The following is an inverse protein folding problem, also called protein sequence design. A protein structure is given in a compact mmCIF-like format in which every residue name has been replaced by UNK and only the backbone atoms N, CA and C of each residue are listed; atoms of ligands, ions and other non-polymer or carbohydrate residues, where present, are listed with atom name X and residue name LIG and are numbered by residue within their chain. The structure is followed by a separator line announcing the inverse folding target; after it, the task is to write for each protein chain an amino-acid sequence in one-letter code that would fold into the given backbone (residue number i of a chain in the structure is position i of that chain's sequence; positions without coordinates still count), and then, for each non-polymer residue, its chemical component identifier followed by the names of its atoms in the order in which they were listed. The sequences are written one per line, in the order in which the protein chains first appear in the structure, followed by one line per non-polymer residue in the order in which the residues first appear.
data_IF_035993830180
#
_entry.id   IF_035993830180
#
_cell.length_a   1.000
_cell.length_b   1.000
_cell.length_c   1.000
_cell.angle_alpha   90.00
_cell.angle_beta   90.00
_cell.angle_gamma   90.00
#
_symmetry.space_group_name_H-M   'P 1'
#
loop_
_entity.id
_entity.type
_entity.pdbx_description
1 polymer ?
#
# COMPACT_ATOMS: atom_id res chain seq x y z
N UNK A 1 -23.24 13.68 10.99
CA UNK A 1 -22.74 12.53 11.54
C UNK A 1 -21.76 12.61 12.57
N UNK A 2 -22.20 12.63 14.01
CA UNK A 2 -21.42 13.15 15.05
C UNK A 2 -20.85 11.43 15.15
N UNK A 3 -19.44 11.13 15.24
CA UNK A 3 -18.82 9.70 15.97
C UNK A 3 -18.03 10.03 16.60
N UNK A 4 -18.52 9.11 17.79
CA UNK A 4 -17.42 8.66 18.95
C UNK A 4 -16.98 7.36 19.00
N UNK A 5 -15.66 8.30 18.61
CA UNK A 5 -14.46 6.77 18.68
C UNK A 5 -13.78 6.66 19.57
N UNK A 6 -13.83 5.72 20.53
CA UNK A 6 -13.47 4.62 21.71
C UNK A 6 -12.31 3.74 21.59
N UNK A 7 -11.23 4.02 21.94
CA UNK A 7 -9.74 3.34 21.51
C UNK A 7 -9.71 2.54 22.93
N UNK A 8 -9.87 1.31 23.14
CA UNK A 8 -8.59 0.53 24.21
C UNK A 8 -7.85 -0.22 23.40
N UNK A 9 -6.87 -0.67 24.36
CA UNK A 9 -5.82 -1.39 23.75
C UNK A 9 -6.48 -2.81 22.71
N UNK A 10 -7.98 -3.36 23.25
CA UNK A 10 -7.93 -4.59 22.46
C UNK A 10 -9.16 -4.03 21.08
N UNK A 11 -9.13 -2.94 21.29
CA UNK A 11 -10.56 -2.75 20.37
C UNK A 11 -10.63 -0.87 19.93
N UNK A 12 -10.52 -0.83 18.44
CA UNK A 12 -11.37 0.45 18.04
C UNK A 12 -12.75 0.41 17.78
N UNK A 13 -13.40 1.22 18.66
CA UNK A 13 -14.93 0.95 18.27
C UNK A 13 -15.45 2.56 17.85
N UNK A 14 -16.62 2.46 17.24
CA UNK A 14 -16.83 3.83 16.15
C UNK A 14 -18.51 3.60 16.48
N UNK A 15 -19.08 4.55 17.19
CA UNK A 15 -20.77 4.67 17.68
C UNK A 15 -21.25 5.55 15.86
N UNK A 16 -22.40 5.45 15.09
CA UNK A 16 -22.90 5.88 14.34
C UNK A 16 -23.89 6.61 15.29
N UNK A 17 -24.06 8.06 15.39
CA UNK A 17 -25.35 8.64 15.20
C UNK A 17 -26.37 8.23 14.10
N UNK A 18 -27.42 8.16 14.25
CA UNK A 18 -28.14 8.64 13.43
C UNK A 18 -28.68 7.45 12.23
N UNK A 19 -29.68 7.11 11.51
CA UNK A 19 -29.96 5.97 10.72
C UNK A 19 -28.63 5.56 9.37
N UNK A 20 -27.97 4.77 9.82
CA UNK A 20 -26.58 4.60 8.58
C UNK A 20 -26.84 3.39 8.20
N UNK A 21 -26.54 3.44 7.01
CA UNK A 21 -26.59 2.08 5.96
C UNK A 21 -24.97 2.10 5.42
N UNK A 22 -24.72 1.11 5.64
CA UNK A 22 -23.54 0.62 4.84
C UNK A 22 -23.34 -0.85 4.08
N UNK A 23 -22.37 -0.79 3.36
CA UNK A 23 -21.76 -2.15 1.99
C UNK A 23 -20.40 -2.11 2.37
N UNK A 24 -20.40 -3.54 2.90
CA UNK A 24 -19.36 -4.12 3.26
C UNK A 24 -18.99 -4.90 2.45
N UNK A 25 -17.34 -5.67 1.98
CA UNK A 25 -17.28 -6.66 0.55
C UNK A 25 -16.87 -7.99 1.25
N UNK A 26 -16.05 -7.57 2.40
CA UNK A 26 -15.67 -9.17 3.03
C UNK A 26 -16.94 -9.97 3.37
N UNK A 27 -18.17 -9.55 3.50
CA UNK A 27 -19.27 -10.74 4.12
C UNK A 27 -20.64 -10.57 3.07
N UNK A 28 -20.20 -9.65 2.09
CA UNK A 28 -21.65 -9.44 1.07
C UNK A 28 -22.67 -8.48 2.05
N UNK A 29 -22.59 -7.88 2.98
CA UNK A 29 -23.44 -7.10 3.32
C UNK A 29 -23.83 -5.99 2.86
N UNK A 30 -25.18 -5.50 2.94
CA UNK A 30 -25.90 -4.34 2.91
C UNK A 30 -26.96 -4.49 3.57
N UNK A 31 -26.68 -2.87 4.26
CA UNK A 31 -28.07 -2.86 5.79
C UNK A 31 -27.05 -1.81 6.83
N UNK A 32 -28.68 -1.80 8.14
CA UNK A 32 -28.30 -0.55 9.02
C UNK A 32 -27.13 -0.83 9.74
N UNK A 33 -26.18 -0.11 10.05
CA UNK A 33 -25.05 0.00 10.98
C UNK A 33 -25.32 1.19 11.69
N UNK A 34 -25.20 0.75 12.98
CA UNK A 34 -25.12 1.54 14.12
C UNK A 34 -24.00 1.47 15.01
N UNK A 35 -23.39 0.88 14.45
CA UNK A 35 -21.65 0.60 15.61
C UNK A 35 -20.73 -0.09 14.64
N UNK A 36 -19.71 0.54 14.14
CA UNK A 36 -18.26 -0.06 14.35
C UNK A 36 -17.20 -1.02 14.90
N UNK A 37 -16.54 -2.44 15.20
CA UNK A 37 -15.80 -2.55 15.68
C UNK A 37 -14.71 -3.11 15.19
N UNK A 38 -13.55 -2.32 15.07
CA UNK A 38 -12.60 -2.95 14.76
C UNK A 38 -11.88 -4.23 15.94
N UNK A 39 -11.21 -4.92 15.26
CA UNK A 39 -10.63 -5.97 17.00
C UNK A 39 -9.97 -7.39 16.21
N UNK A 40 -9.18 -7.87 16.70
CA UNK A 40 -8.44 -9.13 16.73
C UNK A 40 -9.41 -10.94 16.50
N UNK A 41 -10.64 -10.23 15.57
CA UNK A 41 -11.55 -11.61 15.81
C UNK A 41 -12.32 -11.74 14.49
N UNK A 42 -12.98 -12.55 13.82
CA UNK A 42 -13.40 -12.21 12.41
C UNK A 42 -14.40 -11.52 12.01
N UNK A 43 -14.33 -10.95 11.18
CA UNK A 43 -14.94 -9.64 10.49
C UNK A 43 -16.78 -10.55 10.04
N UNK A 44 -17.67 -9.86 10.58
CA UNK A 44 -19.24 -10.27 10.65
C UNK A 44 -20.21 -8.78 10.47
N UNK A 45 -21.22 -9.25 10.98
CA UNK A 45 -22.48 -8.56 10.99
C UNK A 45 -23.39 -9.05 11.73
N UNK A 46 -23.52 -8.32 13.03
CA UNK A 46 -24.24 -9.47 14.39
C UNK A 46 -25.28 -8.11 14.47
N UNK A 47 -26.69 -8.27 14.30
CA UNK A 47 -27.62 -6.85 14.54
C UNK A 47 -27.13 -5.89 13.72
N UNK A 48 -26.89 -4.60 14.34
CA UNK A 48 -26.24 -3.42 13.20
C UNK A 48 -25.14 -2.88 13.90
N UNK A 49 -24.48 -4.19 14.63
CA UNK A 49 -22.72 -4.37 15.04
C UNK A 49 -21.94 -4.53 13.58
N UNK A 50 -20.90 -3.74 13.36
CA UNK A 50 -20.36 -4.44 12.11
C UNK A 50 -19.03 -4.28 12.78
N UNK A 51 -17.91 -5.84 12.78
CA UNK A 51 -16.97 -6.36 13.41
C UNK A 51 -16.15 -6.08 12.00
N UNK A 52 -15.21 -5.73 12.60
CA UNK A 52 -14.10 -5.95 11.06
C UNK A 52 -13.05 -6.25 11.50
N UNK A 53 -12.12 -7.61 11.01
CA UNK A 53 -10.87 -7.72 11.53
C UNK A 53 -10.06 -7.09 11.13
N UNK A 54 -9.17 -7.01 12.51
CA UNK A 54 -7.59 -6.21 12.17
C UNK A 54 -6.65 -6.89 13.27
N UNK A 55 -5.29 -7.03 12.77
CA UNK A 55 -4.19 -8.10 12.98
C UNK A 55 -4.05 -6.84 14.79
N UNK A 56 -4.28 -5.59 14.81
CA UNK A 56 -3.82 -4.89 16.32
C UNK A 56 -4.52 -3.80 15.91
N UNK A 57 -5.49 -3.85 16.74
CA UNK A 57 -6.33 -2.79 17.37
C UNK A 57 -5.56 -1.20 17.33
N UNK A 58 -4.64 -1.37 17.90
CA UNK A 58 -3.97 -0.25 18.68
C UNK A 58 -3.36 0.47 17.60
N UNK A 59 -3.17 -0.62 15.83
CA UNK A 59 -2.50 0.08 14.94
C UNK A 59 -3.53 0.62 14.22
N UNK A 60 -4.56 0.99 14.58
CA UNK A 60 -5.97 1.14 13.43
C UNK A 60 -5.62 3.05 13.09
N UNK A 61 -4.79 3.67 11.73
CA UNK A 61 -5.30 4.78 11.84
C UNK A 61 -6.66 5.40 11.45
N UNK A 62 -6.62 6.57 12.06
CA UNK A 62 -7.97 7.50 11.66
C UNK A 62 -7.62 8.61 11.26
N UNK A 63 -8.04 9.12 10.23
CA UNK A 63 -8.45 9.97 9.11
C UNK A 63 -9.46 11.10 9.18
N UNK A 64 -9.72 12.03 9.28
CA UNK A 64 -11.01 12.89 9.30
C UNK A 64 -10.66 13.91 8.36
N UNK A 65 -11.52 13.97 7.01
CA UNK A 65 -11.22 15.36 6.23
C UNK A 65 -12.70 16.02 5.80
N UNK A 66 -12.32 17.46 6.03
CA UNK A 66 -13.89 17.81 6.15
C UNK A 66 -13.62 19.43 4.93
N UNK A 67 -14.53 19.25 3.63
CA UNK A 67 -14.92 20.50 3.26
C UNK A 67 -16.40 20.83 2.97
N UNK A 68 -15.96 22.07 3.15
CA UNK A 68 -17.29 23.26 3.91
C UNK A 68 -18.47 21.77 4.46
N UNK A 69 -19.39 21.28 4.26
CA UNK A 69 -20.06 20.75 5.12
C UNK A 69 -20.03 19.27 4.64
N UNK A 70 -18.83 18.31 3.76
CA UNK A 70 -18.99 17.58 3.20
C UNK A 70 -18.03 16.92 4.09
N UNK A 71 -17.76 16.02 5.47
CA UNK A 71 -16.90 15.22 5.85
C UNK A 71 -16.44 13.80 5.75
N UNK A 72 -15.63 12.94 5.45
CA UNK A 72 -15.07 11.90 5.29
C UNK A 72 -14.39 10.93 6.20
N UNK A 73 -14.73 10.12 7.04
CA UNK A 73 -13.51 9.46 7.92
C UNK A 73 -13.31 8.66 7.64
N UNK A 74 -11.94 8.18 7.39
CA UNK A 74 -11.65 6.75 7.10
C UNK A 74 -10.67 6.13 8.64
N UNK A 75 -11.12 5.13 8.66
CA UNK A 75 -10.32 3.78 9.60
C UNK A 75 -9.49 2.92 9.07
N UNK A 76 -8.28 2.59 9.07
CA UNK A 76 -7.50 1.97 8.15
C UNK A 76 -6.71 1.11 9.61
N UNK A 77 -6.72 0.32 9.19
CA UNK A 77 -5.89 -1.22 9.34
C UNK A 77 -4.85 -1.80 8.14
N UNK A 78 -3.53 -1.64 8.19
CA UNK A 78 -2.55 -1.63 6.94
C UNK A 78 -1.24 -2.52 7.73
N UNK A 79 -1.50 -3.70 6.92
CA UNK A 79 -0.54 -4.97 7.17
C UNK A 79 0.05 -4.89 5.88
N UNK A 80 1.31 -4.60 5.09
CA UNK A 80 1.97 -4.36 3.87
C UNK A 80 2.74 -5.31 4.18
N UNK A 81 3.51 -5.27 5.31
CA UNK A 81 4.94 -6.17 5.42
C UNK A 81 4.83 -7.35 4.69
N UNK A 82 3.93 -8.55 4.82
CA UNK A 82 3.66 -9.55 3.96
C UNK A 82 2.60 -9.54 3.12
N UNK A 83 1.76 -10.34 2.38
CA UNK A 83 0.81 -10.85 1.69
C UNK A 83 0.31 -9.68 0.72
N UNK A 84 1.02 -8.99 0.10
CA UNK A 84 0.63 -7.99 -0.88
C UNK A 84 0.62 -8.78 -2.29
N UNK A 85 -0.12 -8.26 -2.95
CA UNK A 85 -0.91 -9.16 -4.19
C UNK A 85 -1.15 -7.83 -5.60
N UNK A 86 -1.41 -8.78 -6.48
CA UNK A 86 -1.60 -7.74 -7.93
C UNK A 86 -2.91 -8.48 -8.32
N UNK A 87 -3.57 -7.75 -8.53
CA UNK A 87 -4.96 -8.17 -9.76
C UNK A 87 -4.68 -8.42 -11.22
N UNK A 88 -4.52 -9.53 -11.14
CA UNK A 88 -4.51 -10.49 -12.36
C UNK A 88 -3.29 -11.31 -12.61
N UNK A 89 -2.79 -11.81 -10.95
CA UNK A 89 -1.70 -12.34 -11.10
C UNK A 89 -2.02 -13.82 -9.55
N UNK A 90 -1.45 -14.71 -9.91
CA UNK A 90 -1.64 -15.80 -8.77
C UNK A 90 -1.54 -15.53 -7.29
N UNK A 91 -2.28 -15.82 -6.51
CA UNK A 91 -2.10 -15.24 -5.45
C UNK A 91 -0.77 -16.11 -4.50
N UNK A 92 -0.42 -14.85 -3.52
CA UNK A 92 0.93 -15.42 -2.94
C UNK A 92 0.57 -15.93 -1.94
N UNK A 93 -0.32 -16.26 -1.46
CA UNK A 93 -0.95 -16.83 -0.33
C UNK A 93 -0.34 -16.72 1.03
N UNK A 94 -0.52 -15.02 1.08
CA UNK A 94 0.48 -14.28 2.42
C UNK A 94 -0.94 -14.36 3.20
N UNK A 95 -0.59 -13.34 4.18
CA UNK A 95 -1.48 -13.48 5.17
C UNK A 95 -1.77 -11.52 5.45
N UNK A 96 -0.94 -11.11 5.08
CA UNK A 96 -1.25 -9.43 4.68
C UNK A 96 -2.27 -8.81 4.98
N UNK A 97 -3.00 -8.28 5.39
CA UNK A 97 -4.25 -7.08 5.33
C UNK A 97 -4.37 -5.60 5.04
N UNK A 98 -5.32 -5.79 4.42
CA UNK A 98 -5.80 -4.07 4.29
C UNK A 98 -7.11 -4.14 4.68
N UNK A 99 -7.52 -3.15 5.73
CA UNK A 99 -9.10 -3.04 6.51
C UNK A 99 -9.05 -1.73 6.34
N UNK A 100 -10.50 -1.24 5.29
CA UNK A 100 -10.78 -0.03 5.17
C UNK A 100 -11.94 0.05 5.85
N UNK A 101 -12.53 0.72 6.78
CA UNK A 101 -13.79 1.39 7.46
C UNK A 101 -14.00 2.59 7.09
N UNK A 102 -14.67 3.22 5.89
CA UNK A 102 -15.26 4.78 5.31
C UNK A 102 -16.47 5.05 5.70
N UNK A 103 -16.39 6.25 6.57
CA UNK A 103 -17.76 6.79 6.52
C UNK A 103 -18.18 8.31 6.34
N UNK A 104 -19.22 8.20 5.89
CA UNK A 104 -19.31 9.60 4.92
C UNK A 104 -20.74 10.19 5.99
N UNK A 105 -20.16 11.37 5.96
CA UNK A 105 -21.40 12.24 6.54
C UNK A 105 -22.28 12.61 5.51
N UNK A 106 -22.76 12.27 4.91
CA UNK A 106 -23.82 12.36 3.79
C UNK A 106 -24.48 11.24 3.10
N UNK A 107 -25.62 11.85 3.48
CA UNK A 107 -26.42 10.62 2.19
C UNK A 107 -26.38 10.40 0.63
N UNK A 108 -26.02 9.35 -0.06
CA UNK A 108 -25.73 8.61 -1.26
C UNK A 108 -26.80 7.42 -1.58
N UNK A 109 -26.81 7.65 -2.34
CA UNK A 109 -27.11 6.51 -3.23
C UNK A 109 -26.50 5.35 -3.68
N UNK A 110 -26.87 3.74 -3.38
CA UNK A 110 -26.08 2.64 -3.17
C UNK A 110 -25.64 2.83 -4.63
N UNK A 111 -25.96 3.34 -5.69
CA UNK A 111 -24.69 3.30 -6.37
C UNK A 111 -23.45 4.38 -6.51
N UNK A 112 -23.64 5.11 -5.34
CA UNK A 112 -22.52 6.22 -5.39
C UNK A 112 -21.73 5.63 -4.04
N UNK A 113 -22.47 4.69 -3.32
CA UNK A 113 -21.99 3.95 -2.07
C UNK A 113 -21.14 3.15 -2.68
N UNK A 114 -21.53 2.02 -3.46
CA UNK A 114 -20.32 1.41 -4.63
C UNK A 114 -19.47 2.06 -5.69
N UNK A 115 -19.57 2.91 -5.65
CA UNK A 115 -18.56 3.96 -6.33
C UNK A 115 -17.54 4.41 -5.51
N UNK A 116 -17.84 4.62 -4.20
CA UNK A 116 -16.91 5.20 -3.06
C UNK A 116 -16.29 3.75 -1.98
N UNK A 117 -16.38 2.44 -2.70
CA UNK A 117 -16.04 1.45 -2.60
C UNK A 117 -14.68 1.16 -3.69
N UNK A 118 -14.95 1.57 -4.74
CA UNK A 118 -14.27 1.74 -5.82
C UNK A 118 -12.94 2.46 -5.78
N UNK A 119 -13.50 4.08 -4.89
CA UNK A 119 -12.84 4.74 -5.62
C UNK A 119 -11.55 4.47 -3.88
N UNK A 120 -12.19 4.22 -2.75
CA UNK A 120 -11.27 3.50 -2.14
C UNK A 120 -10.21 2.33 -2.09
N UNK A 121 -10.58 1.36 -3.31
CA UNK A 121 -9.69 0.77 -3.93
C UNK A 121 -8.49 1.15 -4.69
N UNK A 122 -8.82 2.53 -5.12
CA UNK A 122 -8.11 3.55 -6.28
C UNK A 122 -7.37 4.09 -5.04
N UNK A 123 -7.39 4.50 -4.01
CA UNK A 123 -6.64 5.04 -2.73
C UNK A 123 -5.69 4.00 -2.27
N UNK A 124 -6.10 2.82 -1.70
CA UNK A 124 -5.02 1.42 -2.04
C UNK A 124 -4.16 1.49 -2.77
N UNK A 125 -4.52 1.62 -3.53
CA UNK A 125 -3.60 0.84 -4.90
C UNK A 125 -2.83 2.39 -4.62
N UNK A 126 -2.86 3.60 -4.86
CA UNK A 126 -2.10 4.98 -4.99
C UNK A 126 -1.25 4.95 -3.49
N UNK A 127 -1.48 4.67 -2.41
CA UNK A 127 -1.59 4.58 -1.05
C UNK A 127 0.18 3.19 -1.27
N UNK A 128 0.29 2.31 -1.98
CA UNK A 128 0.96 0.96 -1.97
C UNK A 128 2.02 1.42 -2.75
N UNK A 129 1.39 2.48 -4.10
CA UNK A 129 2.57 3.11 -4.89
C UNK A 129 3.42 3.87 -4.44
N UNK A 130 2.76 4.43 -3.51
CA UNK A 130 3.91 5.79 -2.69
C UNK A 130 4.68 5.26 -1.36
N UNK A 131 4.11 3.73 -1.16
CA UNK A 131 4.55 3.12 -0.11
C UNK A 131 5.56 1.63 -0.84
N UNK A 132 5.88 1.84 -2.54
CA UNK A 132 6.75 1.22 -2.97
C UNK A 132 6.66 -0.84 -2.72
N UNK A 133 4.87 -0.81 -2.17
CA UNK A 133 4.95 -1.96 -2.04
C UNK A 133 4.61 -2.66 -3.64
N UNK A 134 5.93 -3.85 -3.57
CA UNK A 134 5.59 -4.94 -4.50
C UNK A 134 5.54 -5.82 -3.98
N UNK A 135 4.90 -6.98 -5.44
CA UNK A 135 5.04 -7.78 -5.39
C UNK A 135 5.43 -8.79 -6.73
N UNK A 136 6.26 -9.64 -7.07
CA UNK A 136 6.88 -10.32 -7.26
C UNK A 136 7.54 -8.98 -9.26
N UNK A 137 8.41 -8.44 -8.28
CA UNK A 137 9.25 -7.29 -9.32
C UNK A 137 7.87 -6.27 -9.52
N UNK A 138 6.95 -6.72 -9.62
CA UNK A 138 5.80 -5.46 -10.13
C UNK A 138 5.24 -5.15 -8.79
N UNK A 139 4.47 -3.76 -9.03
CA UNK A 139 3.79 -2.95 -8.22
C UNK A 139 2.46 -3.37 -7.80
N UNK A 140 2.26 -3.86 -6.29
CA UNK A 140 1.15 -4.53 -5.35
C UNK A 140 -0.26 -3.68 -5.77
N UNK A 141 -1.05 -3.94 -5.90
CA UNK A 141 -2.39 -3.27 -6.33
C UNK A 141 -3.41 -3.91 -4.57
N UNK A 142 -2.96 -4.59 -4.04
CA UNK A 142 -3.89 -4.81 -2.86
C UNK A 142 -2.83 -5.34 -1.94
N UNK A 143 -3.41 -6.00 -0.98
CA UNK A 143 -3.38 -7.37 -0.23
C UNK A 143 -4.30 -8.76 -0.15
N UNK A 144 -3.35 -10.14 0.26
CA UNK A 144 -4.26 -11.00 -0.17
C UNK A 144 -5.57 -10.97 0.93
N UNK A 145 -5.73 -10.03 2.08
CA UNK A 145 -6.82 -9.57 2.73
C UNK A 145 -7.34 -8.55 2.14
N UNK A 146 -8.23 -8.14 1.64
CA UNK A 146 -8.58 -6.43 1.88
C UNK A 146 -9.95 -6.32 1.67
N UNK A 147 -10.67 -5.63 2.94
CA UNK A 147 -11.85 -5.67 3.45
C UNK A 147 -12.53 -4.29 3.50
N UNK A 148 -13.48 -3.92 2.78
CA UNK A 148 -14.00 -2.12 2.85
C UNK A 148 -15.14 -2.51 3.39
N UNK A 149 -15.51 -1.51 4.44
CA UNK A 149 -17.04 -1.02 4.56
C UNK A 149 -16.74 0.59 3.78
N UNK A 150 -17.83 0.57 4.14
CA UNK A 150 -18.39 2.35 3.36
C UNK A 150 -19.69 2.29 3.71
N UNK A 151 -20.10 3.52 4.47
CA UNK A 151 -21.05 3.74 5.77
C UNK A 151 -21.87 5.02 5.13
N UNK A 152 -22.63 5.41 4.43
CA UNK A 152 -23.55 6.56 4.33
C UNK A 152 -24.48 6.84 6.13
N UNK A 153 -24.66 8.40 6.09
CA UNK A 153 -25.74 8.80 6.85
C UNK A 153 -26.89 9.04 6.20
N UNK A 154 -28.15 8.35 6.33
CA UNK A 154 -29.34 8.71 6.07
C UNK A 154 -30.16 9.35 6.40
N UNK A 155 -29.84 9.96 7.18
CA UNK A 155 -30.66 10.92 8.10
C UNK A 155 -29.72 12.68 7.62
N UNK A 156 -29.05 12.78 7.05
CA UNK A 156 -28.29 13.71 6.25
C UNK A 156 -28.79 14.64 5.56
N UNK A 157 -28.94 15.63 5.88
CA UNK A 157 -28.94 16.52 4.94
C UNK A 157 -28.66 17.04 3.64
N UNK A 158 -27.36 16.59 3.65
CA UNK A 158 -26.56 16.35 2.25
C UNK A 158 -26.49 15.42 1.55
N UNK A 159 -27.37 15.67 0.27
CA UNK A 159 -26.91 14.58 -0.76
C UNK A 159 -26.09 14.45 -1.49
N UNK A 160 -25.72 13.73 -1.92
CA UNK A 160 -24.44 13.51 -3.16
C UNK A 160 -24.37 12.35 -3.74
N UNK A 161 -24.02 12.48 -5.09
CA UNK A 161 -24.54 11.60 -6.11
C UNK A 161 -23.28 10.67 -7.12
N UNK A 162 -22.08 11.48 -6.43
CA UNK A 162 -20.53 10.80 -7.04
C UNK A 162 -19.56 10.98 -6.10
N UNK A 163 -18.78 9.92 -5.89
CA UNK A 163 -17.80 9.67 -5.19
C UNK A 163 -16.68 9.02 -5.66
N UNK A 164 -17.13 9.55 -7.38
CA UNK A 164 -15.30 9.05 -8.10
C UNK A 164 -13.78 10.16 -7.68
N UNK A 165 -13.41 9.79 -8.51
CA UNK A 165 -12.18 10.41 -8.36
C UNK A 165 -12.22 12.29 -9.20
N UNK A 166 -13.34 12.17 -9.92
CA UNK A 166 -13.84 13.89 -10.47
C UNK A 166 -14.34 14.48 -9.81
N UNK A 167 -14.78 13.96 -8.57
CA UNK A 167 -15.80 14.66 -7.50
C UNK A 167 -15.16 15.39 -6.20
N UNK A 168 -15.75 16.11 -5.31
CA UNK A 168 -14.96 16.59 -4.34
C UNK A 168 -15.04 15.67 -2.88
N UNK A 169 -16.20 14.67 -3.45
CA UNK A 169 -16.32 13.15 -2.59
C UNK A 169 -15.68 12.32 -2.74
N UNK A 170 -15.21 12.15 -3.91
CA UNK A 170 -13.61 11.58 -4.10
C UNK A 170 -12.54 11.69 -4.07
N UNK A 171 -12.44 13.08 -4.24
CA UNK A 171 -11.22 14.01 -3.64
C UNK A 171 -10.90 13.56 -2.19
N UNK A 172 -12.00 13.65 -1.42
CA UNK A 172 -11.99 13.12 0.42
C UNK A 172 -11.35 11.70 0.64
N UNK A 173 -12.32 11.05 0.05
CA UNK A 173 -11.92 9.53 -0.24
C UNK A 173 -10.81 9.07 -0.05
N UNK A 174 -10.16 9.64 -1.59
CA UNK A 174 -9.12 9.07 -1.87
C UNK A 174 -7.82 9.87 -1.10
N UNK A 175 -7.95 10.85 -0.41
CA UNK A 175 -6.89 11.37 -0.39
C UNK A 175 -7.03 11.27 1.97
N UNK A 176 -8.25 10.24 2.26
CA UNK A 176 -8.44 10.13 3.90
C UNK A 176 -7.92 9.05 4.03
N UNK A 177 -8.18 7.63 2.47
CA UNK A 177 -7.63 6.35 2.38
C UNK A 177 -6.07 6.94 2.09
N UNK A 178 -5.36 7.15 0.94
CA UNK A 178 -4.08 6.94 1.22
C UNK A 178 -3.36 7.81 2.49
N UNK A 179 -3.67 8.66 2.91
CA UNK A 179 -3.22 9.37 4.29
C UNK A 179 -3.36 8.13 5.43
N UNK A 180 -4.42 7.43 5.34
CA UNK A 180 -4.61 6.48 6.49
C UNK A 180 -4.43 5.29 6.27
N UNK A 181 -3.87 4.67 5.11
CA UNK A 181 -3.34 3.08 4.85
C UNK A 181 -1.86 3.29 5.19
N UNK A 182 -1.42 4.37 4.57
CA UNK A 182 0.48 4.86 5.08
C UNK A 182 0.83 5.10 6.44
N UNK A 183 -0.47 5.89 7.69
CA UNK A 183 0.10 5.80 8.68
C UNK A 183 -0.19 4.45 9.35
N UNK A 184 -0.99 3.49 8.94
CA UNK A 184 -1.31 2.55 9.39
C UNK A 184 -0.59 0.97 9.28
N UNK A 185 0.30 2.03 7.42
CA UNK A 185 1.16 0.80 7.11
C UNK A 185 2.65 1.14 8.19
N UNK A 186 2.77 2.64 8.80
CA UNK A 186 3.80 2.95 9.50
C UNK A 186 3.78 2.39 11.21
N UNK A 187 2.44 2.03 11.44
CA UNK A 187 2.23 1.80 12.75
C UNK A 187 2.51 -0.16 13.00
N UNK A 188 2.48 -0.39 11.52
CA UNK A 188 2.53 -1.88 11.52
C UNK A 188 4.26 -2.17 11.05
N UNK A 189 5.26 -1.26 11.72
CA UNK A 189 6.17 -1.39 11.10
C UNK A 189 6.84 -0.94 10.17
N UNK A 190 5.46 -0.89 9.21
CA UNK A 190 6.89 -0.14 7.54
C UNK A 190 6.72 1.01 7.42
N UNK A 191 8.06 1.73 7.35
CA UNK A 191 8.17 3.29 6.93
C UNK A 191 8.79 3.12 5.49
N UNK A 192 7.74 4.08 4.81
CA UNK A 192 8.51 4.67 3.55
C UNK A 192 9.91 4.79 3.21
N UNK A 193 10.86 5.41 4.57
CA UNK A 193 12.08 5.50 4.21
C UNK A 193 12.81 4.03 4.59
N UNK A 194 12.20 2.62 5.37
CA UNK A 194 12.77 1.35 5.55
C UNK A 194 12.89 0.75 4.29
N UNK A 195 11.67 1.10 3.34
CA UNK A 195 10.95 0.99 1.79
C UNK A 195 12.35 1.39 0.64
N UNK A 196 13.02 2.80 1.34
CA UNK A 196 13.36 3.17 0.32
C UNK A 196 14.88 2.64 -0.04
N UNK A 197 15.50 1.52 0.92
CA UNK A 197 16.71 1.14 1.00
C UNK A 197 16.78 0.59 -0.33
N UNK A 198 18.54 0.34 -0.74
CA UNK A 198 18.36 -0.31 -2.16
C UNK A 198 18.67 -1.98 -1.66
N UNK A 199 18.97 -2.72 -0.50
CA UNK A 199 18.26 -3.94 -0.35
C UNK A 199 17.25 -4.23 -0.52
N UNK A 200 16.85 -3.15 0.40
CA UNK A 200 15.13 -3.59 0.29
C UNK A 200 14.57 -3.98 -1.26
N UNK A 201 14.58 -2.69 -1.89
CA UNK A 201 14.26 -2.47 -3.40
C UNK A 201 14.68 -3.61 -4.28
N UNK A 202 15.86 -3.85 -3.83
CA UNK A 202 16.44 -5.34 -4.51
C UNK A 202 16.18 -6.43 -4.23
N UNK A 203 15.99 -6.99 -2.86
CA UNK A 203 14.84 -8.10 -2.55
C UNK A 203 13.26 -8.23 -3.27
N UNK A 204 13.17 -7.39 -3.31
CA UNK A 204 11.42 -7.05 -3.72
C UNK A 204 11.33 -7.96 -5.48
N UNK A 205 12.68 -7.49 -5.67
CA UNK A 205 12.62 -7.83 -7.12
C UNK A 205 13.25 -9.30 -7.33
N UNK A 206 13.29 -10.01 -5.86
CA UNK A 206 13.62 -11.12 -5.92
C UNK A 206 15.12 -11.63 -5.71
N UNK A 207 15.56 -10.54 -5.59
CA UNK A 207 17.51 -10.77 -5.00
C UNK A 207 17.40 -9.97 -3.78
N UNK A 208 17.51 -10.99 -3.10
CA UNK A 208 17.96 -10.69 -1.67
C UNK A 208 19.88 -11.00 -0.98
N UNK A 209 19.38 -10.36 0.17
CA UNK A 209 21.11 -10.44 0.55
C UNK A 209 22.09 -11.56 0.05
N UNK A 210 21.80 -12.62 0.07
CA UNK A 210 22.98 -14.18 0.37
C UNK A 210 22.83 -13.86 -1.76
N UNK A 211 21.73 -13.59 -1.90
CA UNK A 211 21.76 -13.79 -3.89
C UNK A 211 23.12 -12.45 -4.41
N UNK A 212 23.01 -11.82 -3.37
CA UNK A 212 23.10 -9.85 -4.10
C UNK A 212 24.88 -10.12 -3.56
N UNK A 213 25.19 -11.01 -2.71
CA UNK A 213 26.51 -11.39 -2.15
C UNK A 213 27.16 -12.14 -3.04
N UNK A 214 26.13 -13.41 -3.19
CA UNK A 214 26.97 -14.04 -4.39
C UNK A 214 26.94 -13.66 -5.79
N UNK A 215 26.37 -12.62 -6.13
CA UNK A 215 26.71 -12.54 -7.46
C UNK A 215 27.61 -11.28 -7.16
N UNK A 216 28.33 -10.31 -6.24
CA UNK A 216 29.03 -9.28 -6.05
C UNK A 216 30.11 -10.39 -6.04
N UNK A 217 30.70 -11.32 -5.69
CA UNK A 217 32.27 -11.78 -5.77
C UNK A 217 32.70 -11.79 -5.00
N UNK A 218 32.35 -11.01 -3.60
CA UNK A 218 32.74 -10.43 -2.72
C UNK A 218 33.66 -11.68 -1.77
N UNK A 219 34.71 -11.73 -0.82
CA UNK A 219 35.59 -12.90 -0.83
C UNK A 219 34.79 -13.52 1.07
N UNK A 220 34.39 -12.11 1.43
CA UNK A 220 33.78 -12.47 2.48
C UNK A 220 32.27 -11.34 3.18
N UNK A 221 31.40 -12.27 3.49
CA UNK A 221 30.04 -11.81 3.62
C UNK A 221 30.05 -10.52 4.50
N UNK A 222 30.80 -10.32 6.09
CA UNK A 222 30.95 -9.41 7.37
C UNK A 222 31.53 -7.80 6.14
N UNK A 223 32.37 -8.00 5.60
CA UNK A 223 32.71 -7.02 4.20
C UNK A 223 31.76 -6.97 3.57
N UNK A 224 31.13 -7.60 2.77
CA UNK A 224 29.94 -7.00 2.00
C UNK A 224 29.23 -6.38 2.42
N UNK A 225 28.71 -6.66 3.59
CA UNK A 225 27.36 -6.27 4.81
C UNK A 225 28.16 -4.39 5.52
N UNK A 226 29.08 -4.73 5.65
CA UNK A 226 29.41 -3.33 6.39
C UNK A 226 29.63 -2.42 5.21
N UNK A 227 29.76 -2.64 3.98
CA UNK A 227 29.75 -1.39 3.04
C UNK A 227 28.44 -1.73 2.30
N UNK A 228 28.03 -2.77 2.40
CA UNK A 228 26.30 -2.09 2.11
C UNK A 228 25.26 -1.53 3.01
N UNK A 229 25.62 -1.85 4.53
CA UNK A 229 24.92 -1.10 5.12
C UNK A 229 24.92 0.92 4.55
N UNK A 230 26.17 1.07 4.28
CA UNK A 230 27.09 2.65 4.56
C UNK A 230 26.28 3.02 2.80
N UNK A 231 26.06 2.23 1.84
CA UNK A 231 25.69 2.74 0.72
C UNK A 231 24.07 2.28 0.28
N UNK A 232 23.67 1.43 1.47
CA UNK A 232 21.77 0.69 1.08
C UNK A 232 21.11 2.24 1.56
N UNK A 233 21.50 3.41 1.84
CA UNK A 233 20.94 4.61 2.35
C UNK A 233 21.23 5.78 1.43
N UNK A 234 22.03 5.88 0.41
CA UNK A 234 22.94 6.47 -0.30
C UNK A 234 21.60 7.24 -1.29
N UNK A 235 21.01 8.40 -1.36
CA UNK A 235 20.30 9.26 -1.91
C UNK A 235 20.33 8.33 -3.90
N UNK A 236 22.00 8.75 -3.96
CA UNK A 236 22.21 8.67 -5.64
C UNK A 236 21.88 7.05 -5.71
N UNK A 237 22.15 6.00 -5.31
CA UNK A 237 21.96 4.68 -5.19
C UNK A 237 20.59 4.40 -5.51
N UNK A 238 19.76 4.78 -4.23
CA UNK A 238 18.17 5.05 -4.15
C UNK A 238 17.82 5.27 -5.61
N UNK A 239 17.92 6.30 -6.04
CA UNK A 239 16.62 6.85 -7.13
C UNK A 239 17.91 6.24 -8.59
N UNK A 240 18.91 5.85 -8.75
CA UNK A 240 19.34 4.80 -9.77
C UNK A 240 18.53 3.68 -10.09
N UNK A 241 18.71 2.78 -8.89
CA UNK A 241 18.29 1.39 -8.26
C UNK A 241 16.47 1.56 -9.13
N UNK A 242 16.06 2.65 -8.46
CA UNK A 242 14.44 2.88 -8.60
C UNK A 242 13.93 3.40 -10.17
N UNK A 243 15.08 4.03 -10.91
CA UNK A 243 14.99 4.65 -11.95
C UNK A 243 14.97 2.70 -12.95
N UNK A 244 15.70 2.33 -12.73
CA UNK A 244 16.34 0.70 -13.53
C UNK A 244 15.17 0.06 -13.29
N UNK A 245 14.39 -0.31 -11.43
CA UNK A 245 13.25 -0.83 -11.83
C UNK A 245 11.74 -0.40 -12.12
N UNK A 246 12.16 1.05 -12.97
CA UNK A 246 10.31 1.75 -13.57
C UNK A 246 11.50 1.35 -14.86
N UNK A 247 12.31 0.91 -16.14
CA UNK A 247 12.94 0.49 -17.25
C UNK A 247 12.48 -0.35 -16.75
N UNK A 248 12.53 -1.54 -16.38
CA UNK A 248 12.26 -2.97 -16.20
C UNK A 248 10.87 -3.35 -16.37
N UNK A 249 10.21 -1.93 -15.54
CA UNK A 249 8.41 -2.28 -15.78
C UNK A 249 8.15 -1.77 -17.03
N UNK A 250 8.83 -1.07 -17.74
CA UNK A 250 8.55 -0.28 -18.96
C UNK A 250 8.68 -1.84 -19.93
N UNK A 251 9.97 -1.93 -19.95
CA UNK A 251 10.08 -3.35 -20.38
C UNK A 251 9.35 -4.72 -20.62
N UNK A 252 8.84 -4.82 -19.31
CA UNK A 252 7.94 -5.86 -19.20
C UNK A 252 6.45 -5.58 -19.70
N UNK A 253 5.77 -4.26 -19.56
CA UNK A 253 4.60 -4.16 -20.56
C UNK A 253 4.57 -3.70 -21.52
N UNK A 254 6.39 -3.97 -22.68
CA UNK A 254 6.43 -3.93 -23.84
C UNK A 254 6.12 -2.17 -24.63
N UNK A 255 6.17 -1.48 -23.63
CA UNK A 255 6.47 0.10 -23.82
C UNK A 255 8.17 -0.04 -24.58
N UNK A 256 8.79 -0.83 -24.53
CA UNK A 256 10.69 -0.83 -24.43
C UNK A 256 10.64 -2.31 -25.10
N UNK A 257 11.70 -1.84 -25.87
CA UNK A 257 12.23 -3.34 -26.00
C UNK A 257 13.23 -3.73 -24.57
N UNK A 258 13.29 -5.16 -25.05
CA UNK A 258 14.99 -5.13 -23.61
C UNK A 258 16.35 -4.74 -24.12
N UNK A 259 16.35 -4.80 -25.36
CA UNK A 259 17.53 -4.19 -25.51
C UNK A 259 17.93 -2.98 -25.63
N UNK A 260 16.86 -1.92 -25.78
CA UNK A 260 16.59 -0.46 -24.94
C UNK A 260 16.91 -0.19 -23.71
N UNK A 261 15.81 -1.00 -23.05
CA UNK A 261 16.14 -0.63 -21.70
C UNK A 261 17.43 -1.10 -21.30
N UNK A 262 18.27 -2.25 -21.19
CA UNK A 262 18.89 -2.61 -20.88
C UNK A 262 20.20 -1.20 -21.17
N UNK A 263 20.32 -0.47 -22.45
CA UNK A 263 20.92 0.22 -22.75
C UNK A 263 20.58 1.57 -21.86
N UNK A 264 19.69 1.70 -21.70
CA UNK A 264 19.15 3.04 -20.58
C UNK A 264 19.69 2.51 -19.20
N UNK A 265 18.98 1.73 -19.29
CA UNK A 265 19.64 1.16 -17.32
C UNK A 265 20.85 1.28 -17.28
N UNK A 266 21.85 0.84 -18.17
CA UNK A 266 23.54 1.00 -18.31
C UNK A 266 23.73 2.55 -18.60
N UNK A 267 23.32 3.11 -18.92
CA UNK A 267 23.70 5.11 -18.77
C UNK A 267 23.21 5.50 -17.57
N UNK A 268 22.02 4.63 -17.46
CA UNK A 268 21.63 5.30 -15.85
C UNK A 268 22.56 5.11 -14.63
N UNK A 269 22.87 4.15 -14.45
CA UNK A 269 23.64 3.13 -13.86
C UNK A 269 25.27 3.71 -13.79
N UNK A 270 25.78 3.89 -14.81
CA UNK A 270 26.83 4.80 -15.07
C UNK A 270 26.95 5.86 -14.39
N UNK A 271 25.71 7.21 -14.81
CA UNK A 271 25.75 8.29 -14.03
C UNK A 271 25.80 8.20 -12.64
N UNK A 272 24.87 7.52 -12.08
CA UNK A 272 24.70 7.18 -10.80
C UNK A 272 25.67 6.91 -10.06
N UNK A 273 26.40 5.49 -10.40
CA UNK A 273 27.18 4.32 -9.90
C UNK A 273 28.50 4.29 -10.72
N UNK A 274 29.26 4.87 -10.02
CA UNK A 274 30.85 4.46 -10.98
C UNK A 274 30.75 3.03 -10.91
N UNK A 275 31.12 2.38 -12.36
CA UNK A 275 31.48 1.15 -12.76
C UNK A 275 30.31 0.08 -13.02
N UNK A 276 30.15 -0.53 -13.86
CA UNK A 276 29.70 -2.28 -14.24
C UNK A 276 30.15 -2.78 -14.61
N UNK A 277 30.47 -4.05 -14.68
CA UNK A 277 30.36 -5.13 -14.84
C UNK A 277 29.44 -6.55 -14.82
N UNK A 278 28.33 -6.98 -15.44
CA UNK A 278 27.72 -8.39 -15.19
C UNK A 278 27.30 -8.85 -16.05
N UNK A 279 26.08 -9.45 -16.15
CA UNK A 279 25.30 -9.82 -17.17
C UNK A 279 24.51 -9.82 -18.30
N UNK A 280 24.34 -10.56 -19.22
CA UNK A 280 23.25 -10.34 -20.31
C UNK A 280 21.89 -9.56 -20.30
N UNK A 281 21.52 -9.39 -19.22
CA UNK A 281 19.68 -9.41 -19.21
C UNK A 281 19.71 -8.16 -17.82
N UNK A 282 18.76 -7.00 -18.09
CA UNK A 282 18.42 -5.84 -17.05
C UNK A 282 18.11 -5.97 -16.03
N UNK A 283 18.09 -6.74 -15.09
CA UNK A 283 17.87 -7.45 -14.20
C UNK A 283 19.03 -8.31 -13.53
N UNK A 284 19.68 -8.34 -14.52
CA UNK A 284 21.24 -9.06 -13.37
C UNK A 284 22.62 -7.99 -14.10
N UNK A 285 22.08 -6.88 -14.58
CA UNK A 285 23.25 -6.13 -14.82
C UNK A 285 22.46 -5.42 -13.57
N UNK A 286 21.21 -4.92 -13.29
CA UNK A 286 20.65 -3.83 -12.11
C UNK A 286 21.62 -4.86 -10.45
N UNK A 287 21.25 -6.49 -10.69
CA UNK A 287 22.06 -7.18 -9.82
C UNK A 287 23.44 -7.27 -9.82
N UNK A 288 24.30 -7.20 -10.58
CA UNK A 288 25.38 -7.13 -10.40
C UNK A 288 25.79 -5.91 -9.95
N UNK A 289 25.29 -4.30 -11.04
CA UNK A 289 25.62 -3.46 -10.82
C UNK A 289 25.57 -3.22 -9.14
N UNK A 290 24.08 -2.94 -9.03
CA UNK A 290 24.20 -2.88 -6.91
C UNK A 290 24.92 -4.02 -6.41
N UNK A 291 25.09 -4.86 -6.62
CA UNK A 291 25.86 -5.92 -5.44
C UNK A 291 27.73 -5.58 -5.42
N UNK A 292 27.92 -5.00 -6.97
CA UNK A 292 29.44 -4.69 -6.75
C UNK A 292 29.51 -3.13 -6.16
N UNK A 293 28.56 -2.23 -6.14
CA UNK A 293 28.13 -1.24 -5.62
C UNK A 293 28.46 -1.30 -4.09
N UNK A 294 27.56 -2.12 -3.52
CA UNK A 294 27.03 -2.50 -1.89
C UNK A 294 28.57 -3.08 -1.51
N UNK A 295 29.46 -3.90 -2.60
CA UNK A 295 30.72 -4.27 -2.31
C UNK A 295 31.54 -3.15 -1.89
N UNK A 296 31.43 -1.89 -2.54
CA UNK A 296 32.61 -1.52 -2.22
C UNK A 296 33.71 -1.62 -3.20
N UNK A 297 33.30 -2.10 -4.47
CA UNK A 297 34.12 -2.72 -5.55
C UNK A 297 33.84 -0.60 -6.47
#
# INVERSE_FOLDING_TARGET
MQSDIIRTDDVTTVVLDGKCDGLVTGIGFTGPIAKVVMWDGETACRGNTLYMHVGSPSKVSIKELTFNTTTVTALTYADVGSGLERAGYDPSGGDGRITVVLILDADVPDSTLARAGITVTEGITAALQDLRAMYNALQASGSAVQEIAVIRDNDSSLFLRGAGKHTKLGELIGRSVVESVKESAALNGTSLTGRMSVMSMMASCGYDQERLFRISGSPDLGQFLSKAVVRDSDPMAIAAVASVIRICDAVSWGLMSESEGRKVASEVLRGCIREPSGPENTLGMLATTVSLFLAGL
#
